data_IF_446813116476
#
_entry.id   IF_446813116476
#
_cell.length_a   1.000
_cell.length_b   1.000
_cell.length_c   1.000
_cell.angle_alpha   90.00
_cell.angle_beta   90.00
_cell.angle_gamma   90.00
#
_symmetry.space_group_name_H-M   'P 1'
#
loop_
_entity.id
_entity.type
_entity.pdbx_description
1 polymer ?
#
# COMPACT_ATOMS: atom_id res chain seq x y z
N UNK A 1 -24.70 -4.45 -14.87
CA UNK A 1 -24.85 -4.51 -13.46
C UNK A 1 -25.71 -2.65 -13.82
N UNK A 2 -27.02 -2.39 -13.11
CA UNK A 2 -27.69 -1.14 -13.19
C UNK A 2 -27.33 -0.70 -12.14
N UNK A 3 -28.24 0.93 -11.95
CA UNK A 3 -27.53 1.22 -10.53
C UNK A 3 -28.37 1.22 -9.59
N UNK A 4 -29.89 0.50 -10.06
CA UNK A 4 -30.78 0.66 -8.96
C UNK A 4 -30.97 1.86 -8.67
N UNK A 5 -31.32 1.85 -7.14
CA UNK A 5 -31.71 3.23 -6.47
C UNK A 5 -30.25 4.58 -6.21
N UNK A 6 -29.05 4.40 -6.64
CA UNK A 6 -28.12 5.15 -6.57
C UNK A 6 -27.93 6.17 -7.51
N UNK A 7 -28.74 5.98 -8.79
CA UNK A 7 -28.75 7.13 -9.71
C UNK A 7 -30.03 7.77 -10.02
N UNK A 8 -30.32 8.61 -9.16
CA UNK A 8 -31.62 8.94 -8.75
C UNK A 8 -31.69 10.15 -10.14
N UNK A 9 -30.68 10.91 -10.08
CA UNK A 9 -31.16 11.45 -10.89
C UNK A 9 -30.87 10.70 -12.61
N UNK A 10 -30.47 10.23 -12.61
CA UNK A 10 -30.00 9.24 -14.16
C UNK A 10 -29.07 9.87 -15.04
N UNK A 11 -27.90 10.41 -14.44
CA UNK A 11 -26.79 10.61 -14.85
C UNK A 11 -26.21 10.09 -15.87
N UNK A 12 -26.05 8.92 -15.62
CA UNK A 12 -25.57 7.51 -16.43
C UNK A 12 -26.56 7.52 -18.22
N UNK A 13 -27.29 7.85 -17.88
CA UNK A 13 -27.81 8.90 -19.40
C UNK A 13 -28.42 10.09 -19.48
N UNK A 14 -27.45 10.69 -18.44
CA UNK A 14 -28.05 12.71 -18.77
C UNK A 14 -29.30 12.82 -18.68
N UNK A 15 -29.59 12.09 -17.61
CA UNK A 15 -31.13 12.75 -17.22
C UNK A 15 -32.16 12.02 -18.34
N UNK A 16 -32.01 11.41 -19.06
CA UNK A 16 -32.56 10.24 -19.44
C UNK A 16 -33.18 9.29 -18.66
N UNK A 17 -34.54 8.74 -19.18
CA UNK A 17 -35.04 7.78 -18.34
C UNK A 17 -34.84 6.40 -19.28
N UNK A 18 -33.82 5.50 -18.53
CA UNK A 18 -33.99 4.35 -19.34
C UNK A 18 -35.43 3.32 -19.32
N UNK A 19 -35.35 2.14 -20.45
CA UNK A 19 -36.02 1.04 -20.42
C UNK A 19 -37.65 1.16 -20.31
N UNK A 20 -38.79 2.36 -20.20
CA UNK A 20 -39.49 2.68 -20.01
C UNK A 20 -40.29 3.33 -18.78
N UNK A 21 -39.16 4.03 -18.08
CA UNK A 21 -39.43 4.90 -17.25
C UNK A 21 -39.13 4.34 -15.30
N UNK A 22 -37.88 4.09 -15.19
CA UNK A 22 -37.57 3.40 -14.26
C UNK A 22 -36.85 4.65 -13.56
N UNK A 23 -36.47 4.04 -12.06
CA UNK A 23 -36.33 5.60 -11.37
C UNK A 23 -37.41 6.76 -10.98
N UNK A 24 -38.36 5.76 -10.86
CA UNK A 24 -40.24 6.45 -10.20
C UNK A 24 -40.41 5.53 -9.55
N UNK A 25 -41.61 6.25 -8.87
CA UNK A 25 -42.08 5.65 -7.75
C UNK A 25 -41.98 4.23 -7.57
N UNK A 26 -40.67 4.34 -6.77
CA UNK A 26 -39.72 3.17 -6.43
C UNK A 26 -39.44 1.83 -7.24
N UNK A 27 -40.03 2.05 -8.56
CA UNK A 27 -39.50 0.94 -10.04
C UNK A 27 -37.92 2.14 -9.94
N UNK A 28 -37.09 0.59 -10.20
CA UNK A 28 -35.34 0.78 -10.32
C UNK A 28 -35.10 -0.06 -11.16
N UNK A 29 -33.97 0.19 -12.13
CA UNK A 29 -33.68 -0.18 -13.18
C UNK A 29 -32.01 -1.68 -12.44
N UNK A 30 -32.89 -2.64 -12.72
CA UNK A 30 -31.48 -3.49 -12.16
C UNK A 30 -31.65 -4.88 -12.91
N UNK A 31 -30.22 -5.25 -12.43
CA UNK A 31 -29.96 -6.28 -13.29
C UNK A 31 -31.00 -7.68 -13.38
N UNK A 32 -32.08 -7.79 -11.98
CA UNK A 32 -32.96 -8.30 -11.88
C UNK A 32 -34.52 -8.23 -12.25
N UNK A 33 -34.93 -6.98 -12.80
CA UNK A 33 -35.87 -6.46 -13.28
C UNK A 33 -35.28 -6.40 -15.04
N UNK A 34 -34.27 -6.04 -15.25
CA UNK A 34 -33.96 -6.14 -17.12
C UNK A 34 -34.08 -7.36 -17.64
N UNK A 35 -33.88 -8.53 -16.85
CA UNK A 35 -34.43 -10.15 -17.36
C UNK A 35 -32.62 -10.60 -18.39
N UNK A 36 -31.65 -10.11 -18.33
CA UNK A 36 -30.43 -10.33 -18.86
C UNK A 36 -29.78 -11.69 -18.40
N UNK A 37 -29.13 -12.65 -19.50
CA UNK A 37 -28.71 -13.90 -19.34
C UNK A 37 -27.83 -13.69 -18.75
N UNK A 38 -27.22 -15.01 -18.26
CA UNK A 38 -26.12 -14.78 -16.90
C UNK A 38 -24.83 -15.09 -17.70
N UNK A 39 -23.98 -13.89 -17.53
CA UNK A 39 -22.32 -13.91 -18.10
C UNK A 39 -21.25 -14.16 -17.71
N UNK A 40 -20.45 -13.77 -18.13
CA UNK A 40 -19.16 -12.88 -17.27
C UNK A 40 -19.44 -11.58 -17.37
N UNK A 41 -19.05 -10.58 -16.53
CA UNK A 41 -19.38 -9.32 -16.26
C UNK A 41 -17.86 -8.77 -16.27
N UNK A 42 -17.26 -7.23 -16.93
CA UNK A 42 -16.08 -6.72 -16.47
C UNK A 42 -16.83 -5.08 -16.37
N UNK A 43 -16.12 -4.44 -15.26
CA UNK A 43 -15.95 -3.56 -14.55
C UNK A 43 -14.65 -2.51 -15.36
N UNK A 44 -15.00 -0.94 -15.80
CA UNK A 44 -13.93 -0.51 -15.91
C UNK A 44 -14.04 0.45 -14.83
N UNK A 45 -12.97 0.92 -13.91
CA UNK A 45 -13.04 2.17 -12.85
C UNK A 45 -11.96 3.29 -13.54
N UNK A 46 -12.69 4.40 -13.50
CA UNK A 46 -11.43 5.44 -13.81
C UNK A 46 -11.27 6.73 -12.29
N UNK A 47 -9.97 7.18 -11.96
CA UNK A 47 -10.20 8.10 -11.09
C UNK A 47 -9.21 9.04 -11.48
N UNK A 48 -9.88 10.22 -10.97
CA UNK A 48 -8.89 11.96 -11.71
C UNK A 48 -10.45 12.69 -12.00
N UNK A 49 -10.17 14.01 -12.06
CA UNK A 49 -8.97 14.26 -12.73
C UNK A 49 -7.94 14.67 -11.56
N UNK A 50 -6.82 14.81 -11.66
CA UNK A 50 -5.76 14.90 -11.40
C UNK A 50 -4.32 15.85 -12.06
N UNK A 51 -4.55 17.04 -10.84
CA UNK A 51 -3.28 17.41 -11.77
C UNK A 51 -1.84 17.04 -11.11
N UNK A 52 -0.87 16.64 -11.52
CA UNK A 52 0.66 16.67 -11.05
C UNK A 52 1.63 17.48 -10.79
N UNK A 53 1.93 18.48 -9.69
CA UNK A 53 2.99 19.12 -9.88
C UNK A 53 4.80 18.31 -10.02
N UNK A 54 6.18 19.05 -10.34
CA UNK A 54 6.81 18.22 -10.16
C UNK A 54 7.20 18.15 -8.76
N UNK A 55 7.62 16.93 -8.60
CA UNK A 55 7.88 16.34 -7.22
C UNK A 55 6.19 15.76 -6.68
N UNK A 56 5.27 15.61 -7.21
CA UNK A 56 3.86 15.41 -6.63
C UNK A 56 3.94 13.68 -6.57
N UNK A 57 3.63 13.14 -5.76
CA UNK A 57 3.37 11.45 -5.28
C UNK A 57 1.65 11.83 -4.89
N UNK A 58 0.77 11.18 -5.55
CA UNK A 58 -0.68 10.60 -5.29
C UNK A 58 -0.53 9.40 -5.32
N UNK A 59 -1.24 9.26 -3.90
CA UNK A 59 -1.11 7.62 -3.22
C UNK A 59 -3.02 7.77 -4.34
N UNK A 60 -3.29 6.03 -4.26
CA UNK A 60 -4.24 5.85 -4.41
C UNK A 60 -4.64 4.17 -3.60
N UNK A 61 -6.05 4.63 -2.87
CA UNK A 61 -5.95 3.64 -2.22
C UNK A 61 -7.36 2.42 -2.66
N UNK A 62 -6.92 1.38 -2.85
CA UNK A 62 -8.23 0.56 -3.97
C UNK A 62 -8.88 -0.82 -2.51
N UNK A 63 -10.04 -0.93 -2.42
CA UNK A 63 -10.21 -1.79 -2.00
C UNK A 63 -11.32 -2.90 -2.79
N UNK A 64 -11.31 -4.08 -2.97
CA UNK A 64 -12.44 -5.08 -3.88
C UNK A 64 -12.73 -6.19 -2.74
N UNK A 65 -14.13 -5.35 -2.47
CA UNK A 65 -14.84 -6.31 -2.01
C UNK A 65 -15.57 -7.03 -2.51
N UNK A 66 -16.00 -8.39 -2.15
CA UNK A 66 -16.62 -9.51 -2.58
C UNK A 66 -17.28 -10.48 -1.47
N UNK A 67 -18.77 -10.53 -1.85
CA UNK A 67 -19.39 -11.26 -0.95
C UNK A 67 -20.38 -12.05 -1.93
N UNK A 68 -20.59 -13.08 -1.14
CA UNK A 68 -21.41 -14.52 -1.35
C UNK A 68 -22.46 -14.92 -0.92
N UNK A 69 -23.44 -14.57 -1.01
CA UNK A 69 -24.68 -15.57 -0.01
C UNK A 69 -24.92 -17.11 -0.35
N UNK A 70 -24.73 -18.07 -0.17
CA UNK A 70 -25.16 -19.36 0.15
C UNK A 70 -26.24 -19.76 0.27
N UNK A 71 -27.81 -19.28 0.96
CA UNK A 71 -28.75 -19.59 1.26
C UNK A 71 -30.03 -18.72 1.04
N UNK A 72 -29.50 -17.54 0.28
CA UNK A 72 -30.62 -16.98 -0.27
C UNK A 72 -30.37 -16.82 -1.87
N UNK A 73 -30.87 -15.53 -2.50
CA UNK A 73 -31.00 -15.36 -3.44
C UNK A 73 -29.76 -14.75 -4.26
N UNK A 74 -29.38 -14.95 -5.70
CA UNK A 74 -28.39 -13.81 -6.24
C UNK A 74 -28.40 -12.17 -5.92
N UNK A 75 -29.89 -12.10 -5.34
CA UNK A 75 -29.63 -10.46 -4.83
C UNK A 75 -29.01 -10.12 -3.24
N UNK A 76 -29.25 -11.49 -2.74
CA UNK A 76 -28.42 -11.09 -1.41
C UNK A 76 -27.28 -11.51 -1.63
N UNK A 77 -26.87 -11.74 -1.94
CA UNK A 77 -25.06 -11.86 -2.24
C UNK A 77 -24.94 -10.20 -2.75
N UNK A 78 -26.09 -9.55 -3.50
CA UNK A 78 -25.53 -8.22 -3.63
C UNK A 78 -25.65 -7.18 -2.37
N UNK A 79 -26.33 -7.76 -1.80
CA UNK A 79 -27.00 -6.96 -0.63
C UNK A 79 -26.30 -6.85 0.64
N UNK A 80 -25.23 -8.53 0.83
CA UNK A 80 -24.48 -8.77 1.23
C UNK A 80 -23.18 -7.85 1.21
N UNK A 81 -22.50 -7.65 -0.23
CA UNK A 81 -21.73 -7.08 -1.07
C UNK A 81 -21.44 -5.61 -0.47
N UNK A 82 -22.81 -5.02 0.09
CA UNK A 82 -23.64 -3.15 0.22
C UNK A 82 -23.11 -3.41 1.31
N UNK A 83 -23.65 -3.98 2.33
CA UNK A 83 -23.30 -4.55 4.07
C UNK A 83 -21.37 -4.34 4.04
N UNK A 84 -20.56 -5.12 3.67
CA UNK A 84 -19.56 -5.24 3.33
C UNK A 84 -18.89 -3.69 3.14
N UNK A 85 -19.17 -3.67 1.90
CA UNK A 85 -18.71 -2.30 1.42
C UNK A 85 -18.97 -0.99 2.20
N UNK A 86 -19.80 -0.92 2.95
CA UNK A 86 -20.91 0.04 3.91
C UNK A 86 -18.99 -0.19 5.50
N UNK A 87 -19.46 -1.73 5.46
CA UNK A 87 -18.45 -1.87 6.70
C UNK A 87 -17.32 -1.16 6.40
N UNK A 88 -16.53 -1.80 4.96
CA UNK A 88 -14.94 -1.85 4.86
C UNK A 88 -14.77 0.06 5.28
N UNK A 89 -15.64 0.53 4.48
CA UNK A 89 -15.50 1.98 4.31
C UNK A 89 -15.61 2.87 5.66
N UNK A 90 -16.22 2.25 6.33
CA UNK A 90 -16.49 2.79 7.65
C UNK A 90 -15.34 2.96 8.72
N UNK A 91 -14.82 1.69 8.30
CA UNK A 91 -13.54 1.19 9.15
C UNK A 91 -12.57 1.96 8.41
N UNK A 92 -12.28 2.31 7.00
CA UNK A 92 -11.46 3.04 6.57
C UNK A 92 -11.28 4.71 6.83
N UNK A 93 -12.59 5.34 7.20
CA UNK A 93 -12.74 6.51 7.72
C UNK A 93 -12.50 6.68 8.96
N UNK A 94 -12.76 5.81 9.70
CA UNK A 94 -12.38 5.94 11.39
C UNK A 94 -11.13 5.07 11.57
N UNK A 95 -10.50 4.45 11.03
CA UNK A 95 -9.47 3.86 11.08
C UNK A 95 -8.42 3.85 10.03
N UNK A 96 -7.84 4.24 9.70
CA UNK A 96 -7.10 4.11 8.35
C UNK A 96 -6.14 2.86 8.48
N UNK A 97 -5.54 2.50 10.10
CA UNK A 97 -5.04 1.57 9.95
C UNK A 97 -4.96 0.17 10.36
N UNK A 98 -6.50 0.75 9.93
CA UNK A 98 -7.22 -1.24 10.44
C UNK A 98 -6.51 -2.32 9.41
N UNK A 99 -6.55 -1.73 8.28
CA UNK A 99 -6.60 -2.76 6.97
C UNK A 99 -4.96 -2.75 6.46
N UNK A 100 -4.12 -2.88 7.67
CA UNK A 100 -2.46 -3.16 7.77
C UNK A 100 -1.92 -4.33 8.33
N UNK A 101 -2.45 -5.28 7.33
CA UNK A 101 -2.01 -6.90 7.65
C UNK A 101 -0.48 -6.81 8.64
N UNK A 102 0.94 -5.79 8.45
CA UNK A 102 1.46 -5.13 8.73
C UNK A 102 1.60 -4.26 10.25
N UNK A 103 1.81 -4.53 11.87
CA UNK A 103 1.52 -3.49 12.54
C UNK A 103 2.61 -2.62 12.23
N UNK A 104 2.42 -1.46 11.35
CA UNK A 104 3.30 -0.91 11.11
C UNK A 104 3.35 0.63 12.00
N UNK A 105 3.81 -0.08 13.32
CA UNK A 105 4.20 0.62 14.64
C UNK A 105 5.76 1.69 13.40
N UNK A 106 4.32 3.08 13.36
CA UNK A 106 5.65 3.87 13.15
C UNK A 106 6.56 4.48 14.18
N UNK A 107 7.51 3.99 14.84
CA UNK A 107 8.32 4.02 15.26
C UNK A 107 9.83 4.82 14.50
N UNK A 108 8.87 6.07 13.97
CA UNK A 108 9.86 6.79 13.19
C UNK A 108 10.98 7.31 14.35
N UNK A 109 11.84 6.50 14.98
CA UNK A 109 13.21 6.80 15.62
C UNK A 109 14.08 6.22 14.27
N UNK A 110 14.63 6.93 13.30
CA UNK A 110 15.64 6.79 12.80
C UNK A 110 16.86 6.49 13.44
N UNK A 111 16.74 5.63 13.97
CA UNK A 111 17.90 5.12 15.21
C UNK A 111 19.38 5.23 14.14
N UNK A 112 19.17 4.87 13.37
CA UNK A 112 19.97 5.15 11.99
C UNK A 112 20.44 5.85 11.01
N UNK A 113 21.73 6.50 10.73
CA UNK A 113 21.87 7.31 9.91
C UNK A 113 22.66 6.97 9.15
N UNK A 114 22.38 6.67 8.02
CA UNK A 114 23.60 6.61 6.59
C UNK A 114 24.48 7.60 5.92
N UNK A 115 25.80 8.25 6.07
CA UNK A 115 26.06 9.27 4.91
C UNK A 115 27.46 9.25 4.82
N UNK A 116 28.13 9.98 3.60
CA UNK A 116 27.21 10.07 2.60
C UNK A 116 26.23 9.09 1.85
N UNK A 117 25.18 9.38 1.35
CA UNK A 117 24.34 8.72 0.35
C UNK A 117 23.58 9.67 -0.97
N UNK A 118 24.46 9.54 -2.24
CA UNK A 118 25.22 8.24 -2.83
C UNK A 118 26.68 8.46 -2.03
N UNK A 119 27.59 7.22 -1.93
CA UNK A 119 28.77 7.04 -1.29
C UNK A 119 29.70 6.55 -2.30
N UNK A 120 31.31 6.89 -2.13
CA UNK A 120 32.30 6.97 -2.99
C UNK A 120 32.89 6.08 -2.50
N UNK A 121 33.71 6.19 -1.31
CA UNK A 121 34.59 5.54 -0.58
C UNK A 121 34.65 5.37 0.47
N UNK A 122 34.06 5.82 1.71
CA UNK A 122 33.68 5.64 2.89
C UNK A 122 32.20 6.26 3.52
N UNK A 123 31.62 5.32 4.10
CA UNK A 123 30.76 5.09 4.43
C UNK A 123 30.58 5.14 6.17
N UNK A 124 29.56 6.37 6.22
CA UNK A 124 29.81 6.46 7.77
C UNK A 124 28.29 5.78 8.17
N UNK A 125 27.96 5.63 9.01
CA UNK A 125 26.87 4.61 10.12
C UNK A 125 26.86 5.45 11.07
N UNK A 126 25.80 6.03 11.75
CA UNK A 126 25.82 6.95 13.15
C UNK A 126 24.25 5.82 13.56
N UNK A 127 24.17 5.66 14.78
CA UNK A 127 23.31 5.00 15.33
C UNK A 127 23.24 5.98 16.58
N UNK A 128 21.41 6.03 16.80
CA UNK A 128 21.33 6.82 18.11
C UNK A 128 21.77 6.63 19.56
N UNK A 129 22.35 5.58 19.97
CA UNK A 129 23.40 5.44 20.94
C UNK A 129 24.38 4.50 21.05
N UNK A 130 25.08 4.11 21.86
CA UNK A 130 26.27 3.57 22.04
C UNK A 130 26.32 1.93 22.01
N UNK A 131 27.13 0.99 21.17
CA UNK A 131 26.80 -0.53 21.59
C UNK A 131 28.06 -0.62 21.54
N UNK A 132 28.25 -1.90 22.83
CA UNK A 132 29.48 -2.54 22.63
C UNK A 132 29.64 -4.20 22.41
N UNK A 133 27.97 -4.74 21.76
CA UNK A 133 27.73 -6.00 21.52
C UNK A 133 27.29 -6.08 20.22
N UNK A 134 27.60 -4.75 19.52
CA UNK A 134 26.57 -4.84 17.78
C UNK A 134 27.85 -5.39 16.95
N UNK A 135 26.53 -5.76 15.82
CA UNK A 135 27.41 -6.57 14.48
C UNK A 135 26.77 -5.46 13.49
N UNK A 136 27.47 -5.63 12.26
CA UNK A 136 26.82 -5.29 11.09
C UNK A 136 27.08 -6.52 9.92
N UNK A 137 26.54 -6.62 9.01
CA UNK A 137 26.50 -6.57 7.42
C UNK A 137 26.21 -5.91 6.42
N UNK A 138 26.91 -6.11 5.18
CA UNK A 138 26.35 -5.31 3.75
C UNK A 138 26.21 -6.60 3.08
N UNK A 139 25.23 -6.53 2.10
CA UNK A 139 24.57 -7.11 1.22
C UNK A 139 24.31 -6.30 0.36
N UNK A 140 24.67 -7.18 -1.29
CA UNK A 140 24.59 -6.76 -2.60
C UNK A 140 23.07 -6.92 -2.72
N UNK A 141 22.68 -6.84 -4.14
CA UNK A 141 21.10 -6.73 -4.53
C UNK A 141 20.40 -8.46 -4.28
N UNK A 142 21.87 -9.44 -4.48
CA UNK A 142 21.63 -10.64 -4.45
C UNK A 142 21.59 -11.13 -3.12
N UNK A 143 22.07 -11.01 -2.25
CA UNK A 143 21.34 -11.31 -0.93
C UNK A 143 23.21 -11.78 -0.76
N UNK A 144 24.08 -11.31 -1.38
CA UNK A 144 25.46 -12.13 -0.90
C UNK A 144 25.82 -10.81 0.32
N UNK A 145 26.50 -11.73 1.43
CA UNK A 145 27.05 -10.84 2.36
C UNK A 145 28.80 -10.45 1.85
N UNK A 146 28.69 -9.24 1.53
CA UNK A 146 29.88 -8.34 1.07
C UNK A 146 31.15 -8.02 2.07
N UNK A 147 30.58 -8.19 3.20
CA UNK A 147 31.17 -6.94 4.34
C UNK A 147 30.50 -7.26 5.63
N UNK A 148 30.95 -7.83 6.64
CA UNK A 148 30.71 -7.52 7.81
C UNK A 148 31.96 -7.41 9.08
N UNK A 149 30.94 -7.16 10.27
CA UNK A 149 31.87 -7.03 11.21
C UNK A 149 31.33 -6.58 12.48
N UNK A 150 32.30 -5.97 13.38
CA UNK A 150 31.67 -6.24 14.95
C UNK A 150 31.59 -4.79 15.15
N UNK A 151 30.23 -3.96 15.90
CA UNK A 151 30.76 -2.37 16.30
C UNK A 151 31.70 -2.22 17.52
N UNK A 152 32.05 -1.35 17.59
CA UNK A 152 33.19 -1.00 18.07
C UNK A 152 33.09 -0.14 20.04
N UNK A 153 31.88 -0.63 20.21
CA UNK A 153 31.13 0.65 20.94
C UNK A 153 30.66 2.10 21.06
N UNK A 154 30.75 2.35 20.17
CA UNK A 154 31.16 3.35 19.61
C UNK A 154 29.44 3.78 19.18
N UNK A 155 29.09 5.05 18.72
CA UNK A 155 27.54 5.16 18.03
C UNK A 155 27.68 5.22 16.71
N UNK A 156 28.98 5.30 16.09
CA UNK A 156 29.60 5.74 14.77
C UNK A 156 30.56 4.47 14.21
N UNK A 157 29.98 4.19 13.20
CA UNK A 157 31.02 3.89 12.37
C UNK A 157 31.33 3.84 10.95
N UNK A 158 32.61 3.68 11.06
CA UNK A 158 33.05 4.51 9.60
C UNK A 158 33.64 3.21 8.99
N UNK A 159 33.13 2.69 7.54
CA UNK A 159 33.50 1.66 6.86
C UNK A 159 34.03 2.43 5.25
N UNK A 160 35.12 1.62 5.20
CA UNK A 160 35.67 1.71 3.74
C UNK A 160 35.05 0.90 2.48
N UNK A 161 34.60 0.90 1.93
CA UNK A 161 33.91 0.61 0.82
C UNK A 161 34.13 0.87 -0.78
N UNK A 162 35.63 0.94 -0.72
CA UNK A 162 36.41 0.94 -2.27
C UNK A 162 36.18 0.00 -2.89
N UNK A 163 36.61 -1.34 -2.26
CA UNK A 163 36.39 -2.81 -3.08
C UNK A 163 34.88 -3.23 -3.20
N UNK A 164 33.49 -1.90 -3.10
CA UNK A 164 32.76 -2.50 -3.64
C UNK A 164 32.55 -2.38 -5.01
N UNK A 165 31.87 -3.04 -5.71
CA UNK A 165 31.29 -2.64 -7.26
C UNK A 165 30.14 -1.67 -6.86
N UNK A 166 29.98 -0.54 -8.02
CA UNK A 166 28.69 0.60 -7.83
C UNK A 166 27.19 -0.24 -8.30
N UNK A 167 26.56 0.18 -7.26
CA UNK A 167 25.40 -0.96 -7.49
C UNK A 167 24.38 -0.38 -5.71
N UNK A 168 23.49 -0.62 -5.89
CA UNK A 168 22.37 -1.20 -4.40
C UNK A 168 22.95 -1.82 -3.32
N UNK A 169 23.32 -1.25 -1.79
CA UNK A 169 23.62 -1.90 -1.13
C UNK A 169 22.49 -1.77 0.70
N UNK A 170 22.18 -3.09 0.96
CA UNK A 170 21.32 -2.93 2.26
C UNK A 170 22.87 -3.30 3.50
N UNK A 171 22.60 -2.07 4.71
CA UNK A 171 23.67 -2.69 5.57
C UNK A 171 22.34 -3.10 6.43
N UNK A 172 22.66 -4.23 7.58
CA UNK A 172 21.81 -5.19 8.70
C UNK A 172 22.88 -4.16 9.62
N UNK A 173 22.47 -3.85 10.94
CA UNK A 173 22.84 -4.01 12.16
C UNK A 173 21.91 -3.97 13.29
N UNK A 174 23.04 -5.31 14.01
CA UNK A 174 22.07 -5.47 15.19
C UNK A 174 23.32 -4.80 16.44
N UNK A 175 22.78 -4.19 17.49
CA UNK A 175 23.02 -3.17 18.37
C UNK A 175 23.27 -4.11 20.06
N UNK A 176 22.82 -5.62 19.82
CA UNK A 176 22.51 -6.43 20.81
C UNK A 176 21.11 -6.63 21.10
N UNK A 177 20.49 -5.99 20.97
CA UNK A 177 18.57 -6.04 21.10
C UNK A 177 17.94 -6.37 19.84
N UNK A 178 18.35 -5.04 19.54
CA UNK A 178 17.33 -4.44 18.18
C UNK A 178 18.55 -5.02 16.76
N UNK A 179 17.45 -4.69 15.53
CA UNK A 179 18.01 -5.20 14.72
C UNK A 179 17.66 -4.02 13.72
N UNK A 180 18.73 -3.17 12.98
CA UNK A 180 18.44 -1.92 12.20
C UNK A 180 18.78 -2.36 11.06
N UNK A 181 17.69 -1.90 9.39
CA UNK A 181 17.88 -1.71 8.19
C UNK A 181 18.20 -0.49 7.17
N UNK A 182 19.26 -0.58 6.55
CA UNK A 182 19.27 0.59 5.48
C UNK A 182 20.07 0.57 4.52
N UNK A 183 19.32 1.17 3.58
CA UNK A 183 19.77 0.98 1.67
C UNK A 183 21.06 2.50 1.64
N UNK A 184 22.09 2.19 1.24
CA UNK A 184 22.97 3.45 0.55
C UNK A 184 23.12 2.11 -1.08
N UNK A 185 23.86 3.63 -1.65
CA UNK A 185 24.05 3.45 -3.28
C UNK A 185 25.45 4.00 -3.24
N UNK A 186 26.49 2.85 -3.88
CA UNK A 186 27.64 2.75 -4.06
C UNK A 186 27.60 3.46 -5.66
N UNK A 187 28.53 5.00 -5.91
CA UNK A 187 28.85 5.34 -7.15
C UNK A 187 30.43 4.85 -7.14
#
# INVERSE_FOLDING_TARGET
MFPGDSDTCNWGTNGILPNGGFNQNGYYWTEETTGNNPFDRRGLGSSGPFTFNPGDVQQIDLAFVWARDYDGTPWSSVELLKEYCSYIKDKFENDYNFFSGVNYNLKNENNIRLFPNPVYDKLTVKLSHKTTNGTFAIFNVRGENVISGKLAGENELRLNINNLQKGLYIIKIFDGKNNYVAKFIKK
#
